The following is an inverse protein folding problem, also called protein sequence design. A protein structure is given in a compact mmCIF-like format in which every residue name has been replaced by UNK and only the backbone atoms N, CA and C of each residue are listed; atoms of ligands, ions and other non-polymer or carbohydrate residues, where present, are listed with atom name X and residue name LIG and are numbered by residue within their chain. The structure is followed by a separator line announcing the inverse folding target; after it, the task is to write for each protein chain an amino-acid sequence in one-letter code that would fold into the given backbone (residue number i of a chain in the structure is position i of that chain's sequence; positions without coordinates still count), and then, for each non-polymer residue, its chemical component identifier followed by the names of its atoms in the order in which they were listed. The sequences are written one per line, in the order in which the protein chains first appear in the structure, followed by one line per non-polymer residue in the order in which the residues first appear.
data_IF_881698030916
#
_entry.id   IF_881698030916
#
_cell.length_a   1.000
_cell.length_b   1.000
_cell.length_c   1.000
_cell.angle_alpha   90.00
_cell.angle_beta   90.00
_cell.angle_gamma   90.00
#
_symmetry.space_group_name_H-M   'P 1'
#
loop_
_entity.id
_entity.type
_entity.pdbx_description
1 polymer ?
#
# COMPACT_ATOMS: atom_id res chain seq x y z
N UNK A 1 -33.62 22.70 9.47
CA UNK A 1 -32.57 21.76 9.22
C UNK A 1 -32.39 21.86 7.58
N UNK A 2 -31.54 22.71 6.76
CA UNK A 2 -31.52 23.36 5.95
C UNK A 2 -30.73 21.98 5.16
N UNK A 3 -31.14 21.70 3.75
CA UNK A 3 -30.65 21.12 2.49
C UNK A 3 -30.21 22.23 1.81
N UNK A 4 -28.62 22.56 2.31
CA UNK A 4 -27.72 23.48 1.34
C UNK A 4 -27.56 22.58 0.74
N UNK A 5 -27.51 22.45 -0.69
CA UNK A 5 -27.17 21.92 -2.35
C UNK A 5 -25.89 22.62 -2.06
N UNK A 6 -24.83 22.07 -2.12
CA UNK A 6 -23.62 21.85 -1.84
C UNK A 6 -23.24 22.25 -3.26
N UNK A 7 -23.45 23.58 -4.25
CA UNK A 7 -23.15 24.25 -5.17
C UNK A 7 -21.44 23.61 -5.47
N UNK A 8 -21.19 22.85 -6.68
CA UNK A 8 -19.96 22.36 -6.55
C UNK A 8 -19.40 24.11 -7.37
N UNK A 9 -18.39 24.37 -6.49
CA UNK A 9 -17.58 25.73 -6.97
C UNK A 9 -17.12 24.91 -8.04
N UNK A 10 -16.79 25.62 -9.51
CA UNK A 10 -15.79 24.64 -10.68
C UNK A 10 -14.12 25.32 -9.81
N UNK A 11 -14.27 26.23 -9.67
CA UNK A 11 -12.49 27.10 -9.13
C UNK A 11 -11.91 25.46 -8.03
N UNK A 12 -12.89 25.29 -6.68
CA UNK A 12 -12.17 24.25 -5.83
C UNK A 12 -11.83 22.97 -7.03
N UNK A 13 -12.93 22.60 -8.07
CA UNK A 13 -12.79 21.57 -8.38
C UNK A 13 -11.14 21.28 -9.42
N UNK A 14 -10.98 22.80 -10.05
CA UNK A 14 -9.93 23.08 -10.37
C UNK A 14 -8.71 22.85 -9.52
N UNK A 15 -8.33 23.67 -8.60
CA UNK A 15 -7.41 23.93 -7.56
C UNK A 15 -7.00 22.28 -7.29
N UNK A 16 -8.05 21.40 -6.11
CA UNK A 16 -8.20 20.32 -5.72
C UNK A 16 -7.93 18.85 -6.51
N UNK A 17 -8.83 19.13 -7.30
CA UNK A 17 -8.68 17.72 -8.44
C UNK A 17 -7.89 17.37 -9.08
N UNK A 18 -7.24 18.54 -10.08
CA UNK A 18 -6.42 18.22 -11.06
C UNK A 18 -5.48 18.13 -10.75
N UNK A 19 -4.54 19.12 -9.96
CA UNK A 19 -3.26 18.50 -9.31
C UNK A 19 -3.11 17.28 -9.17
N UNK A 20 -4.01 16.63 -8.08
CA UNK A 20 -3.79 15.14 -7.64
C UNK A 20 -3.98 14.42 -8.95
N UNK A 21 -5.09 14.32 -9.56
CA UNK A 21 -5.27 13.80 -10.75
C UNK A 21 -4.11 14.00 -12.07
N UNK A 22 -3.43 14.88 -11.76
CA UNK A 22 -2.16 14.85 -12.73
C UNK A 22 -1.01 14.19 -11.83
N UNK A 23 -1.43 14.26 -10.61
CA UNK A 23 -0.02 13.74 -9.80
C UNK A 23 -0.22 11.94 -9.69
N UNK A 24 -1.06 11.36 -9.69
CA UNK A 24 -1.49 9.93 -10.05
C UNK A 24 -1.40 9.60 -11.32
N UNK A 25 -1.94 10.27 -12.32
CA UNK A 25 -1.38 9.72 -13.60
C UNK A 25 0.04 10.08 -14.34
N UNK A 26 0.82 10.84 -13.60
CA UNK A 26 2.12 10.56 -13.52
C UNK A 26 2.89 9.28 -12.94
N UNK A 27 2.78 9.07 -11.76
CA UNK A 27 2.93 8.16 -11.36
C UNK A 27 2.63 6.93 -11.78
N UNK A 28 1.33 6.64 -12.50
CA UNK A 28 0.81 5.26 -13.13
C UNK A 28 1.79 5.37 -14.62
N UNK A 29 1.92 6.33 -15.30
CA UNK A 29 2.58 6.37 -16.55
C UNK A 29 4.42 6.29 -16.36
N UNK A 30 5.08 6.74 -14.69
CA UNK A 30 6.09 7.17 -15.09
C UNK A 30 6.79 4.72 -14.57
N UNK A 31 5.62 4.67 -13.68
CA UNK A 31 5.41 3.38 -13.43
C UNK A 31 5.56 2.19 -14.49
N UNK A 32 4.50 2.41 -14.97
CA UNK A 32 4.43 1.56 -16.50
C UNK A 32 5.54 1.81 -17.66
N UNK A 33 6.66 2.90 -17.90
CA UNK A 33 7.55 2.51 -18.54
C UNK A 33 8.48 1.92 -17.58
N UNK A 34 8.59 2.04 -16.43
CA UNK A 34 9.83 1.49 -15.69
C UNK A 34 9.35 -0.37 -15.49
N UNK A 35 8.28 -0.62 -15.62
CA UNK A 35 7.64 -2.20 -15.67
C UNK A 35 8.06 -2.54 -17.00
N UNK A 36 7.72 -1.58 -18.60
CA UNK A 36 8.35 -2.10 -19.14
C UNK A 36 10.28 -2.17 -19.44
N UNK A 37 10.67 -1.60 -18.90
CA UNK A 37 12.47 -1.78 -18.59
C UNK A 37 12.70 -2.68 -17.97
N UNK A 38 12.69 -2.83 -17.28
CA UNK A 38 12.43 -3.69 -15.79
C UNK A 38 12.14 -5.17 -16.13
N UNK A 39 10.90 -5.18 -16.77
CA UNK A 39 10.71 -6.90 -17.29
C UNK A 39 10.95 -7.09 -18.80
N UNK A 40 11.72 -6.06 -19.22
CA UNK A 40 12.22 -6.67 -20.95
C UNK A 40 13.01 -8.15 -20.72
N UNK A 41 13.99 -8.02 -20.26
CA UNK A 41 14.54 -9.07 -20.11
C UNK A 41 14.34 -10.69 -19.75
N UNK A 42 13.36 -10.26 -18.35
CA UNK A 42 12.70 -11.45 -17.86
C UNK A 42 11.60 -11.97 -18.59
N UNK A 43 10.75 -11.24 -19.32
CA UNK A 43 9.75 -11.38 -20.41
C UNK A 43 10.21 -12.14 -21.35
N UNK A 44 11.20 -11.92 -22.22
CA UNK A 44 11.77 -12.80 -23.68
C UNK A 44 12.43 -13.86 -22.83
N UNK A 45 12.61 -14.10 -21.87
CA UNK A 45 13.49 -15.71 -21.32
C UNK A 45 11.99 -16.07 -20.97
N UNK A 46 10.88 -15.84 -20.45
CA UNK A 46 10.30 -16.55 -19.74
C UNK A 46 8.97 -16.50 -20.19
N UNK A 47 8.67 -16.09 -21.37
CA UNK A 47 7.71 -16.24 -22.20
C UNK A 47 8.25 -15.91 -23.86
N UNK A 48 8.66 -15.97 -24.13
CA UNK A 48 9.46 -15.30 -25.87
C UNK A 48 9.14 -14.29 -25.95
N UNK A 49 8.31 -13.08 -25.62
CA UNK A 49 7.87 -11.77 -26.01
C UNK A 49 8.03 -11.03 -24.89
N UNK A 50 9.11 -10.00 -24.97
CA UNK A 50 9.53 -9.17 -24.12
C UNK A 50 8.19 -7.68 -24.04
N UNK A 51 7.23 -7.53 -24.56
CA UNK A 51 6.09 -7.02 -24.13
C UNK A 51 4.81 -7.43 -23.39
N UNK A 52 5.09 -8.76 -22.70
CA UNK A 52 3.76 -9.68 -22.40
C UNK A 52 3.82 -8.84 -20.71
N UNK A 53 4.69 -8.54 -20.15
CA UNK A 53 4.17 -7.54 -19.06
C UNK A 53 3.67 -6.16 -19.50
N UNK A 54 4.55 -5.27 -19.92
CA UNK A 54 3.68 -3.81 -20.75
C UNK A 54 2.54 -4.52 -21.22
N UNK A 55 2.19 -5.26 -22.02
CA UNK A 55 0.51 -5.18 -22.37
C UNK A 55 -0.67 -5.92 -21.42
N UNK A 56 0.34 -6.57 -20.28
CA UNK A 56 -0.97 -6.64 -19.45
C UNK A 56 -0.94 -5.16 -18.39
N UNK A 57 0.35 -4.54 -18.15
CA UNK A 57 0.16 -3.61 -17.47
C UNK A 57 -0.66 -2.36 -18.36
N UNK A 58 -1.03 -2.19 -19.47
CA UNK A 58 -1.47 -1.23 -20.02
C UNK A 58 -2.98 -1.63 -20.11
N UNK A 59 -3.40 -3.21 -20.17
CA UNK A 59 -4.50 -3.44 -20.26
C UNK A 59 -5.22 -3.21 -18.51
N UNK A 60 -4.87 -3.44 -17.50
CA UNK A 60 -5.01 -3.12 -16.43
C UNK A 60 -4.41 -1.83 -15.87
N UNK A 61 -3.89 -0.44 -15.82
CA UNK A 61 -4.01 1.17 -16.26
C UNK A 61 -5.20 0.98 -16.75
N UNK A 62 -5.52 0.66 -18.57
CA UNK A 62 -6.65 1.21 -18.63
C UNK A 62 -8.03 0.74 -17.71
N UNK A 63 -8.49 -0.47 -17.39
CA UNK A 63 -9.43 -0.83 -16.68
C UNK A 63 -9.67 0.10 -15.38
N UNK A 64 -8.22 0.22 -14.65
CA UNK A 64 -7.84 0.66 -13.69
C UNK A 64 -8.37 2.37 -13.57
N UNK A 65 -8.50 3.13 -14.59
CA UNK A 65 -8.30 4.29 -14.94
C UNK A 65 -10.21 4.07 -15.62
N UNK A 66 -10.41 3.75 -16.25
CA UNK A 66 -12.04 3.78 -16.11
C UNK A 66 -12.62 4.02 -14.49
N UNK A 67 -12.42 2.38 -14.09
CA UNK A 67 -13.38 2.17 -12.52
C UNK A 67 -13.08 3.49 -11.98
N UNK A 68 -11.37 4.53 -11.96
CA UNK A 68 -11.38 5.66 -10.81
C UNK A 68 -12.12 6.46 -11.50
N UNK A 69 -12.53 6.53 -12.71
CA UNK A 69 -13.20 8.02 -13.01
C UNK A 69 -14.66 7.34 -12.70
N UNK A 70 -15.16 6.24 -13.09
CA UNK A 70 -16.27 5.94 -12.84
C UNK A 70 -17.07 6.08 -11.22
N UNK A 71 -16.36 5.51 -10.52
CA UNK A 71 -16.25 5.86 -8.87
C UNK A 71 -15.85 7.47 -8.32
N UNK A 72 -15.08 8.11 -9.27
CA UNK A 72 -14.72 9.44 -8.71
C UNK A 72 -16.18 10.38 -9.58
N UNK A 73 -16.94 10.22 -10.56
CA UNK A 73 -18.01 10.39 -10.68
C UNK A 73 -19.10 9.59 -9.61
N UNK A 74 -19.29 8.89 -8.98
CA UNK A 74 -20.48 8.42 -7.97
C UNK A 74 -20.21 9.43 -6.48
N UNK A 75 -21.47 9.33 -6.12
CA UNK A 75 -21.35 10.22 -4.66
C UNK A 75 -20.36 9.18 -3.52
N UNK A 76 -19.52 9.61 -2.96
CA UNK A 76 -18.71 9.29 -2.17
C UNK A 76 -20.03 8.37 -0.39
N UNK A 77 -20.89 9.24 -0.66
CA UNK A 77 -21.97 8.68 0.37
C UNK A 77 -22.41 7.27 -0.22
N UNK A 78 -22.11 6.52 -0.94
CA UNK A 78 -22.16 5.30 -1.38
C UNK A 78 -21.59 4.29 -0.53
N UNK A 79 -20.31 4.66 -0.29
CA UNK A 79 -19.43 3.51 0.43
C UNK A 79 -19.49 3.54 1.52
N UNK A 80 -20.38 4.89 2.18
CA UNK A 80 -20.15 4.91 3.31
C UNK A 80 -21.62 4.26 3.91
N UNK A 81 -22.49 3.95 3.03
CA UNK A 81 -23.70 3.09 3.15
C UNK A 81 -23.58 1.56 2.99
N UNK A 82 -22.63 1.23 2.44
CA UNK A 82 -22.14 0.01 2.04
C UNK A 82 -20.60 -0.31 2.67
N UNK A 83 -20.39 0.14 3.77
CA UNK A 83 -19.09 0.14 4.64
C UNK A 83 -19.13 -1.09 5.48
N UNK A 84 -19.96 -1.67 6.03
CA UNK A 84 -20.27 -3.19 6.74
C UNK A 84 -19.91 -4.15 5.41
N UNK A 85 -20.68 -4.04 4.31
CA UNK A 85 -21.00 -4.73 3.71
C UNK A 85 -19.75 -5.15 3.05
N UNK A 86 -18.91 -4.03 2.55
CA UNK A 86 -17.78 -3.97 1.94
C UNK A 86 -17.01 -4.74 2.94
N UNK A 87 -16.45 -4.63 3.82
CA UNK A 87 -15.56 -5.14 5.08
C UNK A 87 -16.18 -6.46 4.82
N UNK A 88 -17.41 -7.06 5.28
CA UNK A 88 -17.72 -8.87 5.36
C UNK A 88 -17.62 -9.27 4.37
N UNK A 89 -17.44 -8.36 3.07
CA UNK A 89 -17.42 -9.21 1.54
C UNK A 89 -15.10 -9.65 1.58
N UNK A 90 -14.55 -8.29 2.09
CA UNK A 90 -13.07 -9.06 2.36
C UNK A 90 -12.57 -9.57 3.03
N UNK A 91 -13.48 -10.09 4.23
CA UNK A 91 -13.67 -11.04 5.07
C UNK A 91 -13.86 -12.34 4.72
N UNK A 92 -15.03 -11.87 3.61
CA UNK A 92 -15.48 -13.72 2.88
C UNK A 92 -14.64 -14.04 2.30
N UNK A 93 -14.04 -13.23 1.28
CA UNK A 93 -12.92 -13.12 0.30
C UNK A 93 -11.07 -13.64 0.82
N UNK A 94 -10.88 -12.94 1.73
CA UNK A 94 -9.92 -14.11 3.09
C UNK A 94 -9.94 -15.09 3.52
N UNK A 95 -11.47 -15.70 3.90
CA UNK A 95 -12.07 -16.77 4.24
C UNK A 95 -12.13 -17.78 2.99
N UNK A 96 -12.21 -17.53 2.09
CA UNK A 96 -12.78 -18.54 0.53
C UNK A 96 -11.14 -18.84 0.31
N UNK A 97 -10.01 -17.77 0.24
CA UNK A 97 -8.48 -17.60 -0.34
C UNK A 97 -8.10 -19.01 0.39
N UNK A 98 -8.37 -18.92 1.80
CA UNK A 98 -7.61 -20.08 2.39
C UNK A 98 -8.00 -21.36 2.27
N UNK A 99 -9.27 -21.65 1.34
CA UNK A 99 -9.56 -22.59 1.45
C UNK A 99 -9.53 -23.30 -0.45
N UNK A 100 -9.51 -22.34 -1.06
CA UNK A 100 -9.87 -22.53 -3.16
C UNK A 100 -8.53 -22.12 -3.36
N UNK A 101 -7.46 -21.26 -2.84
CA UNK A 101 -6.70 -20.29 -2.69
C UNK A 101 -5.69 -21.19 -3.85
N UNK A 102 -4.92 -20.04 -4.81
CA UNK A 102 -3.49 -20.51 -5.78
C UNK A 102 -2.93 -20.96 -5.14
N UNK A 103 -1.32 -21.66 -5.20
CA UNK A 103 -0.33 -21.25 -4.41
C UNK A 103 0.77 -20.55 -5.31
N UNK A 104 0.93 -19.23 -4.78
CA UNK A 104 2.15 -18.76 -5.34
C UNK A 104 3.42 -18.56 -4.10
N UNK A 105 3.98 -19.72 -4.68
CA UNK A 105 5.08 -20.21 -3.88
C UNK A 105 4.38 -21.19 -2.65
N UNK A 106 5.27 -21.20 -1.46
CA UNK A 106 4.62 -21.44 -0.04
C UNK A 106 3.16 -21.39 0.52
N UNK A 107 2.69 -20.33 -0.33
CA UNK A 107 1.29 -19.24 0.13
C UNK A 107 0.33 -19.22 -0.36
N UNK A 108 -0.77 -19.68 -0.33
CA UNK A 108 -2.15 -19.63 -0.35
C UNK A 108 -2.36 -18.10 -0.69
N UNK A 109 -2.51 -17.16 -1.52
CA UNK A 109 -2.46 -15.47 -1.13
C UNK A 109 -3.58 -15.03 -2.84
N UNK A 110 -3.81 -16.03 -3.86
CA UNK A 110 -4.33 -15.55 -4.76
C UNK A 110 -5.78 -16.18 -5.29
N UNK A 111 -6.74 -15.69 -5.73
CA UNK A 111 -7.98 -16.21 -6.33
C UNK A 111 -7.74 -16.01 -7.73
N UNK A 112 -7.50 -16.80 -8.70
CA UNK A 112 -7.80 -16.91 -10.34
C UNK A 112 -9.01 -17.76 -10.38
N UNK A 113 -9.40 -16.11 -11.33
CA UNK A 113 -10.99 -16.65 -11.81
C UNK A 113 -10.97 -16.19 -13.06
N UNK A 114 -10.39 -17.25 -14.13
CA UNK A 114 -10.19 -16.85 -15.74
C UNK A 114 -9.17 -16.18 -15.23
N UNK A 115 -8.81 -15.55 -16.78
CA UNK A 115 -7.46 -14.62 -16.78
C UNK A 115 -7.23 -13.54 -15.62
N UNK A 116 -8.12 -13.39 -14.63
CA UNK A 116 -8.08 -12.38 -13.81
C UNK A 116 -7.94 -13.06 -12.54
N UNK A 117 -6.65 -12.95 -11.71
CA UNK A 117 -6.21 -12.69 -10.61
C UNK A 117 -6.32 -11.45 -9.82
N UNK A 118 -6.56 -11.77 -8.17
CA UNK A 118 -7.49 -11.03 -6.99
C UNK A 118 -6.62 -11.76 -5.94
N UNK A 119 -6.23 -10.70 -5.44
CA UNK A 119 -5.30 -11.04 -4.56
C UNK A 119 -6.08 -10.15 -3.05
N UNK A 120 -7.04 -10.90 -2.06
CA UNK A 120 -8.02 -10.69 -1.24
C UNK A 120 -7.26 -9.72 -0.06
N UNK A 121 -5.93 -9.53 0.29
CA UNK A 121 -5.42 -8.71 1.06
C UNK A 121 -5.44 -7.26 0.37
N UNK A 122 -5.43 -7.05 -0.55
CA UNK A 122 -5.31 -5.85 -1.59
C UNK A 122 -6.77 -5.41 -1.33
N UNK A 123 -8.06 -6.55 -1.22
CA UNK A 123 -9.02 -5.97 -1.21
C UNK A 123 -9.53 -5.00 0.22
N UNK A 124 -8.89 -6.14 1.29
CA UNK A 124 -8.79 -5.95 2.66
C UNK A 124 -8.44 -5.09 3.17
N UNK A 125 -6.99 -4.14 2.77
CA UNK A 125 -6.80 -2.89 2.76
C UNK A 125 -7.77 -1.83 2.88
N UNK A 126 -8.56 -1.38 1.72
CA UNK A 126 -9.27 -0.54 1.49
C UNK A 126 -10.80 -1.01 2.21
N UNK A 127 -10.73 -2.16 2.08
CA UNK A 127 -12.17 -2.37 2.97
C UNK A 127 -12.24 -1.97 4.41
N UNK A 128 -10.79 -2.16 4.97
CA UNK A 128 -10.48 -1.60 6.41
C UNK A 128 -10.29 0.14 6.49
N UNK A 129 -10.42 0.63 5.96
CA UNK A 129 -10.02 2.43 5.76
C UNK A 129 -11.12 2.94 5.85
N UNK A 130 -12.10 1.93 4.82
CA UNK A 130 -14.13 2.54 5.01
C UNK A 130 -14.45 1.97 5.82
N UNK A 131 -14.29 0.75 6.60
CA UNK A 131 -14.92 0.65 7.46
C UNK A 131 -14.63 1.02 8.66
N UNK A 132 -13.38 1.55 9.14
CA UNK A 132 -13.05 2.46 10.41
C UNK A 132 -13.59 3.94 10.03
N UNK A 133 -13.34 4.60 8.73
CA UNK A 133 -14.16 5.66 8.69
C UNK A 133 -15.30 5.87 8.92
N UNK A 134 -16.24 4.65 8.62
CA UNK A 134 -18.20 4.60 8.73
C UNK A 134 -18.22 4.59 10.18
N UNK A 135 -17.25 3.35 11.03
CA UNK A 135 -17.13 3.69 12.77
C UNK A 135 -16.75 4.73 13.56
N UNK A 136 -15.91 5.49 12.90
CA UNK A 136 -15.95 6.93 13.69
C UNK A 136 -17.05 8.09 13.13
N UNK A 137 -17.02 7.71 12.14
CA UNK A 137 -18.43 8.87 11.44
C UNK A 137 -19.30 8.76 12.85
N UNK A 138 -19.96 7.62 12.88
CA UNK A 138 -21.11 6.89 14.13
C UNK A 138 -20.24 7.19 15.42
N UNK A 139 -19.51 6.75 15.89
CA UNK A 139 -18.94 6.99 17.38
C UNK A 139 -17.64 8.22 17.78
N UNK A 140 -17.94 8.75 17.25
CA UNK A 140 -16.81 9.96 17.28
C UNK A 140 -16.85 10.47 18.56
N UNK A 141 -18.44 11.00 18.84
CA UNK A 141 -18.47 11.67 20.43
C UNK A 141 -18.15 10.51 21.32
N UNK A 142 -17.80 9.23 21.21
CA UNK A 142 -18.05 8.14 22.30
C UNK A 142 -16.68 8.27 22.20
N UNK A 143 -15.67 7.94 21.34
CA UNK A 143 -14.42 7.95 21.09
C UNK A 143 -13.82 9.10 21.90
N UNK A 144 -14.21 10.10 21.63
CA UNK A 144 -13.60 11.47 22.63
C UNK A 144 -14.44 12.16 23.76
N UNK A 145 -14.36 11.28 24.39
CA UNK A 145 -15.79 11.38 25.91
C UNK A 145 -14.70 12.12 26.89
N UNK A 146 -14.27 13.56 27.22
CA UNK A 146 -14.18 14.35 27.82
C UNK A 146 -14.17 13.79 29.97
N UNK A 147 -13.50 13.36 30.45
CA UNK A 147 -13.26 12.77 31.82
C UNK A 147 -13.60 11.25 31.99
N UNK A 148 -13.47 10.73 30.65
CA UNK A 148 -13.99 9.12 30.96
C UNK A 148 -13.00 8.41 29.73
N UNK A 149 -11.39 8.19 30.47
CA UNK A 149 -10.42 7.60 30.19
C UNK A 149 -10.75 6.05 29.50
N UNK A 150 -11.11 5.47 30.02
CA UNK A 150 -11.26 3.99 29.71
C UNK A 150 -12.77 3.98 28.58
N UNK A 151 -14.01 4.62 28.59
CA UNK A 151 -14.61 4.71 28.06
C UNK A 151 -14.43 5.22 26.65
N UNK A 152 -13.53 6.26 26.34
CA UNK A 152 -12.81 6.76 25.43
C UNK A 152 -12.07 5.09 24.75
N UNK A 153 -11.17 5.22 25.64
CA UNK A 153 -10.44 4.26 25.25
C UNK A 153 -11.02 2.87 24.83
N UNK A 154 -12.10 2.29 24.88
CA UNK A 154 -12.91 1.32 24.89
C UNK A 154 -13.53 1.79 23.00
N UNK A 155 -14.04 2.69 22.70
CA UNK A 155 -14.46 3.10 21.35
C UNK A 155 -13.92 3.62 20.67
N UNK A 156 -12.54 4.12 21.09
CA UNK A 156 -11.39 4.58 20.15
C UNK A 156 -10.27 3.60 20.17
N UNK A 157 -10.17 2.90 20.82
CA UNK A 157 -8.67 1.77 20.49
C UNK A 157 -9.71 0.41 20.40
N UNK A 158 -10.52 0.01 21.41
CA UNK A 158 -10.61 -1.87 21.56
C UNK A 158 -11.18 -1.74 20.24
N UNK A 159 -12.11 -1.33 20.19
CA UNK A 159 -13.16 -1.79 19.33
C UNK A 159 -12.56 -1.55 17.56
N UNK A 160 -12.44 -0.39 17.16
CA UNK A 160 -11.97 -0.55 16.04
C UNK A 160 -10.83 -1.60 16.22
N UNK A 161 -9.52 -1.54 16.64
CA UNK A 161 -8.52 -2.91 16.80
C UNK A 161 -9.43 -3.85 16.88
N UNK A 162 -10.61 -4.31 16.89
CA UNK A 162 -11.35 -5.87 16.62
C UNK A 162 -11.48 -5.84 15.01
N UNK A 163 -11.32 -4.73 14.43
CA UNK A 163 -11.59 -5.19 13.00
C UNK A 163 -10.08 -4.92 12.28
N UNK A 164 -9.66 -3.95 12.60
CA UNK A 164 -7.71 -4.39 12.93
C UNK A 164 -7.35 -5.95 12.43
N UNK A 165 -7.53 -6.40 14.15
CA UNK A 165 -7.05 -7.74 14.29
C UNK A 165 -7.47 -9.04 13.70
N UNK A 166 -8.66 -8.62 13.34
CA UNK A 166 -9.29 -9.78 12.38
C UNK A 166 -9.32 -10.04 11.11
N UNK A 167 -8.62 -8.68 10.61
CA UNK A 167 -8.12 -8.92 9.05
C UNK A 167 -6.70 -9.35 9.41
N UNK A 168 -6.02 -8.63 10.42
CA UNK A 168 -4.33 -9.28 10.25
C UNK A 168 -4.58 -10.45 10.05
N UNK A 169 -5.64 -11.52 11.47
CA UNK A 169 -4.98 -12.56 11.56
C UNK A 169 -5.72 -13.36 10.72
N UNK A 170 -6.38 -13.36 9.84
CA UNK A 170 -6.96 -13.48 8.43
C UNK A 170 -5.64 -13.80 7.45
N UNK A 171 -5.35 -12.77 7.25
CA UNK A 171 -4.11 -12.40 6.47
C UNK A 171 -2.90 -13.09 6.58
N UNK A 172 -2.32 -12.89 8.23
CA UNK A 172 -1.24 -14.04 8.68
C UNK A 172 -1.77 -15.42 8.33
N UNK A 173 -3.13 -15.92 8.54
CA UNK A 173 -2.99 -16.83 7.89
C UNK A 173 -2.95 -17.83 6.48
N UNK A 174 -2.94 -17.08 5.90
CA UNK A 174 -2.58 -16.46 4.47
C UNK A 174 -1.11 -16.81 3.76
N UNK A 175 -0.26 -17.02 5.59
CA UNK A 175 1.58 -16.75 5.39
C UNK A 175 1.39 -15.46 4.60
N UNK A 176 0.80 -14.50 4.49
CA UNK A 176 1.45 -13.12 4.18
C UNK A 176 1.78 -11.85 5.27
N UNK A 177 3.16 -12.31 5.76
CA UNK A 177 3.62 -11.25 6.53
C UNK A 177 3.46 -9.67 6.24
N UNK A 178 3.89 -9.43 5.31
CA UNK A 178 3.73 -8.32 4.80
C UNK A 178 2.44 -7.60 4.60
N UNK A 179 1.82 -8.20 3.91
CA UNK A 179 0.29 -7.52 4.13
C UNK A 179 -0.67 -7.49 5.31
N UNK A 180 -0.24 -8.06 6.57
CA UNK A 180 -0.48 -7.63 8.05
C UNK A 180 0.16 -6.76 8.81
N UNK A 181 1.57 -6.72 8.14
CA UNK A 181 2.27 -5.05 8.42
C UNK A 181 1.74 -4.06 7.95
N UNK A 182 1.65 -3.96 7.07
CA UNK A 182 0.40 -2.81 6.09
C UNK A 182 -0.54 -2.79 6.53
N UNK A 183 -1.81 -4.03 6.82
CA UNK A 183 -2.68 -3.30 7.28
C UNK A 183 -2.90 -3.08 8.78
N UNK A 184 -2.15 -3.40 9.49
CA UNK A 184 -2.21 -2.90 11.12
C UNK A 184 -1.56 -1.72 10.90
N UNK A 185 -0.62 -1.38 10.09
CA UNK A 185 -0.12 0.19 10.27
C UNK A 185 -1.28 1.22 9.79
N UNK A 186 -1.49 0.47 8.77
CA UNK A 186 -3.22 1.63 8.01
C UNK A 186 -4.13 1.10 9.26
N UNK A 187 -4.14 0.45 10.32
CA UNK A 187 -5.54 0.37 10.67
C UNK A 187 -5.00 1.48 12.11
N UNK A 188 -3.82 1.43 12.42
CA UNK A 188 -2.94 2.69 13.47
C UNK A 188 -3.51 3.69 12.93
N UNK A 189 -2.69 3.92 12.33
CA UNK A 189 -3.47 5.42 11.16
C UNK A 189 -4.59 5.87 11.34
N UNK A 190 -5.44 5.04 10.56
CA UNK A 190 -6.98 5.76 10.64
C UNK A 190 -7.27 5.47 12.01
N UNK A 191 -7.35 4.68 13.20
CA UNK A 191 -7.56 4.79 14.67
C UNK A 191 -6.91 6.03 14.76
N UNK A 192 -5.75 6.35 14.80
CA UNK A 192 -5.04 8.06 15.35
C UNK A 192 -5.91 9.20 14.72
N UNK A 193 -6.65 9.38 13.36
CA UNK A 193 -7.15 10.27 12.76
C UNK A 193 -8.36 10.02 13.21
N UNK A 194 -9.22 9.19 13.79
CA UNK A 194 -10.50 8.73 14.08
C UNK A 194 -10.71 9.28 15.74
N UNK A 195 -9.76 9.64 15.90
CA UNK A 195 -9.83 9.94 17.63
C UNK A 195 -9.57 8.83 18.79
N UNK A 196 -7.94 8.23 18.20
CA UNK A 196 -7.87 7.67 19.42
C UNK A 196 -7.09 8.10 20.34
N UNK A 197 -6.75 8.19 21.63
CA UNK A 197 -6.07 8.90 22.54
C UNK A 197 -4.92 8.84 22.62
N UNK A 198 -3.92 9.77 22.39
CA UNK A 198 -2.49 9.44 21.99
C UNK A 198 -1.56 8.86 22.76
N UNK A 199 -1.98 8.97 24.34
CA UNK A 199 -1.47 8.39 25.39
C UNK A 199 -1.32 6.34 25.05
N UNK A 200 -1.98 6.07 24.46
CA UNK A 200 -1.99 4.75 23.65
C UNK A 200 -0.85 4.47 22.58
N UNK A 201 -0.59 5.55 21.67
CA UNK A 201 0.41 5.61 20.54
C UNK A 201 2.03 5.85 21.36
N UNK A 202 1.61 6.49 22.50
CA UNK A 202 2.91 6.99 23.03
C UNK A 202 3.11 5.25 23.84
N UNK A 203 2.27 4.28 24.53
CA UNK A 203 2.52 2.79 24.55
C UNK A 203 2.69 2.12 23.31
N UNK A 204 2.14 1.92 22.80
CA UNK A 204 2.59 1.36 21.62
C UNK A 204 3.85 1.94 20.97
N UNK A 205 3.90 3.08 20.66
CA UNK A 205 5.74 3.51 20.12
C UNK A 205 6.65 2.77 20.86
N UNK A 206 6.57 3.02 22.62
CA UNK A 206 7.14 2.23 24.09
C UNK A 206 7.83 0.78 23.35
N UNK A 207 6.79 -0.01 23.03
CA UNK A 207 6.49 -1.03 22.73
C UNK A 207 7.42 -1.86 21.48
N UNK A 208 7.08 -0.87 20.92
CA UNK A 208 8.10 -0.63 19.23
C UNK A 208 9.36 -0.67 19.24
N UNK A 209 9.75 -0.18 20.15
CA UNK A 209 11.06 0.71 20.95
C UNK A 209 11.70 -1.00 21.59
N UNK A 210 10.78 -1.13 21.99
CA UNK A 210 11.37 -2.25 23.15
C UNK A 210 11.15 -3.85 22.20
N UNK A 211 10.14 -3.60 21.59
CA UNK A 211 10.33 -4.89 20.48
C UNK A 211 11.04 -5.22 19.68
N UNK A 212 11.99 -3.75 19.10
CA UNK A 212 12.35 -3.92 18.25
C UNK A 212 14.31 -4.02 18.86
N UNK A 213 14.40 -3.47 20.08
CA UNK A 213 15.63 -4.07 20.90
C UNK A 213 15.72 -5.30 20.73
N UNK A 214 14.67 -5.90 21.84
CA UNK A 214 14.59 -7.46 22.26
C UNK A 214 14.32 -8.09 20.56
N UNK A 215 14.53 -8.07 19.54
CA UNK A 215 14.50 -8.24 18.34
C UNK A 215 16.16 -8.45 17.90
N UNK A 216 16.72 -7.34 18.21
CA UNK A 216 18.05 -7.14 17.29
C UNK A 216 18.67 -8.56 18.57
N UNK A 217 18.52 -8.10 20.23
CA UNK A 217 19.73 -8.85 20.69
C UNK A 217 19.23 -10.44 21.01
N UNK A 218 17.51 -10.77 20.40
CA UNK A 218 17.17 -12.08 20.90
C UNK A 218 16.83 -12.71 19.35
N UNK A 219 17.73 -12.38 18.17
CA UNK A 219 16.77 -12.52 17.36
C UNK A 219 16.72 -13.96 16.51
N UNK A 220 17.36 -14.88 16.92
CA UNK A 220 17.32 -16.53 16.73
C UNK A 220 16.41 -16.87 17.95
N UNK A 221 16.06 -16.88 18.80
CA UNK A 221 15.36 -16.92 19.87
C UNK A 221 13.75 -16.51 19.27
N UNK A 222 13.86 -15.06 19.11
CA UNK A 222 12.81 -15.01 18.44
C UNK A 222 11.96 -15.56 17.57
N UNK A 223 12.87 -15.56 16.20
CA UNK A 223 12.71 -16.00 15.01
C UNK A 223 12.09 -17.42 14.67
N UNK A 224 12.26 -18.29 15.94
CA UNK A 224 11.93 -19.57 16.26
C UNK A 224 10.07 -19.93 16.45
N UNK A 225 9.91 -18.54 17.12
CA UNK A 225 7.96 -18.50 17.19
C UNK A 225 7.71 -18.47 15.84
N UNK A 226 8.34 -18.06 14.65
CA UNK A 226 7.88 -17.98 13.73
C UNK A 226 7.60 -18.89 12.42
N UNK A 227 6.62 -18.63 11.53
CA UNK A 227 7.01 -19.54 10.38
C UNK A 227 8.45 -20.09 9.98
N UNK A 228 8.74 -20.92 9.15
CA UNK A 228 10.60 -21.36 8.90
C UNK A 228 10.29 -20.14 7.64
N UNK A 229 9.34 -19.49 6.86
CA UNK A 229 9.88 -18.83 6.22
C UNK A 229 10.06 -17.04 6.33
N UNK A 230 9.39 -16.82 7.24
CA UNK A 230 9.93 -15.84 8.40
C UNK A 230 11.04 -15.54 8.85
N UNK A 231 11.80 -16.85 9.16
CA UNK A 231 13.10 -16.90 9.90
C UNK A 231 14.09 -17.02 8.68
N UNK A 232 14.39 -17.81 8.00
CA UNK A 232 15.00 -17.75 6.57
C UNK A 232 14.94 -16.50 6.23
N UNK A 233 13.92 -15.50 6.00
CA UNK A 233 14.04 -13.92 5.61
C UNK A 233 14.46 -12.84 6.56
N UNK A 234 14.43 -13.29 7.31
CA UNK A 234 15.41 -12.64 8.63
C UNK A 234 16.80 -13.00 9.07
N UNK A 235 17.12 -13.83 9.14
CA UNK A 235 18.46 -14.86 8.87
C UNK A 235 19.68 -14.15 7.59
N UNK A 236 18.87 -14.23 6.24
CA UNK A 236 19.32 -13.81 5.04
C UNK A 236 19.30 -12.04 5.20
N UNK A 237 18.65 -11.76 5.85
CA UNK A 237 18.60 -10.11 5.85
C UNK A 237 20.15 -9.85 6.57
N UNK A 238 20.22 -10.76 8.10
CA UNK A 238 21.36 -10.28 8.87
C UNK A 238 22.74 -10.83 8.80
N UNK A 239 22.70 -12.08 8.27
CA UNK A 239 23.82 -13.00 7.81
C UNK A 239 23.75 -13.40 6.01
N UNK A 240 23.44 -12.20 5.31
CA UNK A 240 23.62 -12.62 3.95
C UNK A 240 25.02 -13.29 3.18
N UNK A 241 26.14 -13.30 4.14
CA UNK A 241 27.34 -14.19 4.04
C UNK A 241 27.18 -15.89 3.91
N UNK A 242 26.28 -16.14 4.78
CA UNK A 242 25.61 -17.60 5.27
C UNK A 242 25.28 -18.34 4.39
N UNK A 243 24.95 -17.60 3.36
CA UNK A 243 24.10 -18.07 1.58
C UNK A 243 24.96 -17.63 0.80
N UNK A 244 24.55 -18.83 -0.03
CA UNK A 244 24.99 -19.13 -1.61
C UNK A 244 24.33 -17.40 -2.69
N UNK A 245 25.41 -17.11 -2.74
CA UNK A 245 25.13 -15.21 -3.02
C UNK A 245 24.52 -15.72 -5.20
N UNK A 246 24.86 -17.06 -5.49
CA UNK A 246 23.62 -17.22 -6.48
C UNK A 246 22.77 -17.86 -6.27
N UNK A 247 22.10 -17.96 -4.71
CA UNK A 247 20.97 -18.67 -4.42
C UNK A 247 19.65 -17.77 -4.10
N UNK A 248 19.86 -17.95 -2.34
CA UNK A 248 18.45 -17.20 -2.26
C UNK A 248 18.72 -16.22 -1.48
N UNK A 249 20.21 -15.89 -1.32
CA UNK A 249 20.68 -14.58 -0.99
C UNK A 249 21.01 -13.24 -2.32
N UNK A 250 20.50 -14.33 -3.68
CA UNK A 250 20.76 -13.26 -5.03
C UNK A 250 19.93 -11.63 -5.22
N UNK A 251 18.75 -12.00 -4.88
CA UNK A 251 18.11 -10.86 -5.04
C UNK A 251 18.16 -10.04 -4.31
N UNK A 252 18.56 -10.18 -2.96
CA UNK A 252 18.58 -9.23 -2.33
C UNK A 252 20.15 -8.40 -2.25
N UNK A 253 20.66 -9.09 -2.73
CA UNK A 253 22.30 -8.76 -3.13
C UNK A 253 21.81 -7.79 -4.29
N UNK A 254 22.07 -8.26 -5.34
CA UNK A 254 21.83 -7.71 -6.76
C UNK A 254 20.72 -6.34 -6.42
N UNK A 255 19.39 -6.49 -5.91
CA UNK A 255 18.84 -5.51 -5.88
C UNK A 255 19.87 -4.39 -5.16
N UNK A 256 20.61 -4.09 -3.84
CA UNK A 256 21.54 -3.08 -3.56
C UNK A 256 22.82 -2.80 -4.33
N UNK A 257 23.63 -3.98 -5.21
CA UNK A 257 23.91 -3.13 -6.38
C UNK A 257 23.51 -2.58 -6.86
N UNK A 258 21.99 -2.87 -7.72
CA UNK A 258 21.63 -2.03 -8.30
C UNK A 258 21.49 -0.48 -8.15
N UNK A 259 20.47 -0.58 -6.42
CA UNK A 259 20.97 1.08 -5.83
C UNK A 259 22.33 1.34 -5.87
N UNK A 260 23.07 0.93 -5.92
CA UNK A 260 24.48 1.73 -5.29
C UNK A 260 24.99 1.71 -6.69
N UNK A 261 25.18 1.37 -8.16
CA UNK A 261 25.71 1.19 -9.22
C UNK A 261 24.85 2.09 -10.06
N UNK A 262 23.74 3.09 -9.49
CA UNK A 262 23.13 3.90 -10.38
C UNK A 262 24.10 5.02 -10.07
N UNK A 263 24.75 5.56 -9.20
CA UNK A 263 25.57 6.67 -8.70
C UNK A 263 24.52 8.34 -8.85
N UNK A 264 24.78 8.99 -9.74
CA UNK A 264 24.37 10.68 -9.40
C UNK A 264 23.00 10.53 -10.39
N UNK A 265 23.64 10.45 -11.70
CA UNK A 265 22.46 10.65 -12.89
C UNK A 265 22.25 9.03 -13.47
N UNK A 266 22.73 8.03 -13.17
CA UNK A 266 22.10 6.71 -13.88
C UNK A 266 22.82 6.08 -14.99
N UNK A 267 22.24 5.23 -15.30
CA UNK A 267 22.93 4.51 -16.46
C UNK A 267 22.17 5.14 -17.60
N UNK A 268 20.79 5.44 -17.84
CA UNK A 268 19.72 6.19 -18.40
C UNK A 268 18.98 4.65 -18.68
N UNK A 269 18.01 5.27 -18.97
CA UNK A 269 16.81 4.47 -19.39
C UNK A 269 16.61 3.31 -20.35
N UNK A 270 16.76 2.14 -19.81
CA UNK A 270 16.75 0.37 -20.49
C UNK A 270 18.33 0.28 -20.76
N UNK A 271 18.88 0.97 -19.54
CA UNK A 271 20.34 0.65 -19.70
C UNK A 271 21.06 -0.09 -18.17
N UNK A 272 20.33 -0.67 -17.36
CA UNK A 272 19.92 -1.04 -15.98
C UNK A 272 20.99 -2.84 -16.23
N UNK A 273 22.16 -3.18 -15.76
CA UNK A 273 22.23 -4.38 -15.99
C UNK A 273 21.96 -5.38 -14.99
N UNK A 274 21.05 -4.72 -13.84
CA UNK A 274 20.12 -5.97 -13.00
C UNK A 274 19.37 -6.48 -13.20
N UNK A 275 18.67 -5.80 -14.90
CA UNK A 275 17.44 -6.13 -14.74
C UNK A 275 17.67 -7.32 -15.75
N UNK A 276 19.04 -7.55 -16.00
CA UNK A 276 19.11 -8.53 -16.95
C UNK A 276 19.38 -10.35 -16.13
N UNK A 277 18.59 -10.59 -15.86
CA UNK A 277 18.36 -11.97 -15.30
C UNK A 277 19.00 -11.59 -13.80
N UNK A 278 19.41 -10.60 -13.56
CA UNK A 278 20.34 -10.89 -12.14
C UNK A 278 19.30 -10.23 -11.07
N UNK A 279 18.62 -9.51 -10.28
CA UNK A 279 17.07 -9.80 -10.25
C UNK A 279 16.05 -10.41 -10.76
N UNK A 280 15.53 -10.72 -9.90
CA UNK A 280 14.53 -11.92 -10.09
C UNK A 280 13.29 -11.11 -9.84
N UNK A 281 12.23 -11.24 -11.00
CA UNK A 281 11.04 -10.35 -11.31
C UNK A 281 11.15 -8.90 -10.61
N UNK A 282 11.68 -8.11 -11.17
CA UNK A 282 12.60 -6.81 -10.95
C UNK A 282 11.24 -5.88 -11.16
N UNK A 283 10.48 -6.66 -11.99
CA UNK A 283 9.51 -5.65 -12.32
C UNK A 283 8.31 -5.71 -11.25
N UNK A 284 8.37 -6.11 -9.77
CA UNK A 284 7.48 -6.40 -9.24
C UNK A 284 7.84 -5.47 -7.74
N UNK A 285 8.44 -6.30 -6.67
CA UNK A 285 8.94 -6.01 -5.53
C UNK A 285 9.56 -4.83 -5.43
N UNK A 286 11.41 -5.13 -6.67
CA UNK A 286 12.21 -4.30 -7.03
C UNK A 286 12.20 -3.17 -7.38
N UNK A 287 10.99 -2.89 -8.27
CA UNK A 287 11.13 -1.76 -9.39
C UNK A 287 12.31 -0.70 -9.21
N UNK A 288 11.98 -0.22 -7.43
CA UNK A 288 12.95 0.86 -7.13
C UNK A 288 14.05 0.47 -7.58
N UNK A 289 14.98 -0.54 -7.42
CA UNK A 289 15.99 -0.99 -7.64
C UNK A 289 16.60 -0.58 -9.18
N UNK A 290 16.02 -0.83 -9.86
CA UNK A 290 16.22 -0.71 -11.12
C UNK A 290 15.59 1.22 -11.77
N UNK A 291 14.49 1.67 -11.09
CA UNK A 291 14.65 3.28 -11.20
C UNK A 291 16.16 4.07 -10.34
N UNK A 292 16.63 3.34 -9.48
CA UNK A 292 17.83 3.54 -8.73
C UNK A 292 18.60 3.57 -10.19
N UNK A 293 19.07 2.64 -11.00
CA UNK A 293 20.20 1.85 -11.14
C UNK A 293 19.93 2.81 -12.81
N UNK A 294 18.65 3.17 -13.49
CA UNK A 294 18.59 3.68 -14.70
C UNK A 294 18.72 5.45 -14.33
N UNK A 295 18.14 5.99 -13.58
CA UNK A 295 17.89 7.07 -13.72
C UNK A 295 18.52 7.56 -12.03
N UNK A 296 19.28 7.08 -11.20
CA UNK A 296 20.04 7.48 -10.24
C UNK A 296 19.64 8.04 -9.10
N UNK A 297 20.60 8.41 -8.08
CA UNK A 297 19.90 9.07 -7.00
C UNK A 297 19.10 10.31 -7.47
N UNK A 298 19.12 11.51 -8.42
CA UNK A 298 18.39 12.48 -8.57
C UNK A 298 17.04 11.68 -9.13
N UNK A 299 17.35 10.74 -9.61
CA UNK A 299 15.30 9.74 -10.14
C UNK A 299 15.03 9.22 -8.97
N UNK A 300 15.74 8.35 -8.27
CA UNK A 300 15.33 8.23 -6.73
C UNK A 300 14.86 9.03 -6.21
N UNK A 301 14.80 10.72 -6.14
CA UNK A 301 14.76 11.37 -5.38
C UNK A 301 13.45 12.23 -6.30
N UNK A 302 13.35 11.88 -6.93
CA UNK A 302 12.38 12.61 -8.16
C UNK A 302 11.24 11.51 -7.84
N UNK A 303 10.79 10.48 -7.83
CA UNK A 303 10.06 9.53 -7.61
C UNK A 303 9.57 10.00 -6.17
N UNK A 304 10.62 9.71 -5.35
CA UNK A 304 10.11 10.18 -3.51
C UNK A 304 9.47 11.59 -3.59
N UNK A 305 9.94 12.31 -4.66
CA UNK A 305 9.24 13.62 -4.63
C UNK A 305 8.00 13.53 -5.04
N UNK A 306 7.39 12.67 -6.04
CA UNK A 306 6.08 12.44 -6.41
C UNK A 306 5.07 11.88 -5.16
N UNK A 307 5.63 11.10 -4.64
CA UNK A 307 4.99 10.49 -3.31
C UNK A 307 4.67 11.59 -2.65
N UNK A 308 5.57 12.30 -1.90
CA UNK A 308 5.78 13.69 -0.90
C UNK A 308 4.47 14.48 -1.78
N UNK A 309 4.21 15.00 -2.82
CA UNK A 309 4.05 15.69 -3.48
C UNK A 309 2.00 14.95 -3.60
N UNK A 310 2.01 13.80 -3.88
CA UNK A 310 0.70 12.92 -3.37
C UNK A 310 -0.04 13.47 -2.01
N UNK A 311 0.84 12.78 -1.05
CA UNK A 311 0.76 12.74 0.16
C UNK A 311 0.23 13.83 0.94
N UNK A 312 1.38 15.53 0.54
CA UNK A 312 0.73 16.59 1.07
C UNK A 312 -0.56 17.25 -0.10
N UNK A 313 -0.80 16.59 -1.06
CA UNK A 313 -2.10 17.16 -1.57
C UNK A 313 -3.38 16.00 -1.10
N UNK A 314 -2.89 15.09 -1.01
CA UNK A 314 -4.43 14.19 -0.11
C UNK A 314 -4.63 14.64 1.31
N UNK A 315 -3.63 14.83 2.04
CA UNK A 315 -3.39 15.31 3.19
C UNK A 315 -4.59 16.51 3.59
N UNK A 316 -4.14 17.46 2.40
CA UNK A 316 -4.75 18.69 2.49
C UNK A 316 -6.38 18.90 1.86
N UNK A 317 -6.85 17.89 1.14
CA UNK A 317 -7.85 16.82 1.08
C UNK A 317 -8.62 16.73 1.63
N UNK A 318 -8.00 15.56 3.00
CA UNK A 318 -8.26 15.21 4.34
C UNK A 318 -8.79 16.73 5.38
N UNK A 319 -8.01 17.43 5.65
CA UNK A 319 -8.70 18.46 6.34
C UNK A 319 -9.63 19.31 5.87
N UNK A 320 -10.11 19.24 3.78
CA UNK A 320 -11.15 20.05 3.56
C UNK A 320 -12.37 19.10 3.35
N UNK A 321 -12.53 18.16 3.28
CA UNK A 321 -13.55 17.26 3.65
C UNK A 321 -14.64 17.44 3.93
N UNK A 322 -16.03 16.92 3.59
CA UNK A 322 -17.43 18.08 4.32
C UNK A 322 -17.45 17.08 5.21
N UNK A 323 -17.05 16.19 5.52
CA UNK A 323 -17.65 15.17 6.78
C UNK A 323 -16.62 14.33 7.36
N UNK A 324 -16.69 13.65 8.52
CA UNK A 324 -15.75 12.93 9.27
C UNK A 324 -15.52 11.90 8.80
N UNK A 325 -16.22 11.07 7.85
CA UNK A 325 -16.31 9.73 6.52
C UNK A 325 -14.99 10.33 6.23
N UNK A 326 -15.56 11.33 5.06
CA UNK A 326 -14.64 11.67 4.02
C UNK A 326 -12.92 12.05 4.29
N UNK A 327 -12.83 13.05 5.44
CA UNK A 327 -11.63 13.19 6.29
C UNK A 327 -10.86 11.99 6.44
N UNK A 328 -11.73 10.73 7.35
CA UNK A 328 -10.84 9.56 7.42
C UNK A 328 -10.51 8.98 6.64
N UNK A 329 -11.61 8.83 5.59
CA UNK A 329 -11.41 7.81 4.27
C UNK A 329 -10.13 8.32 3.69
N UNK A 330 -9.95 9.60 3.21
CA UNK A 330 -8.89 10.66 2.30
C UNK A 330 -7.64 10.28 3.14
N UNK A 331 -7.85 10.45 4.56
CA UNK A 331 -6.72 10.18 5.33
C UNK A 331 -5.54 8.41 4.84
N UNK A 332 -7.10 7.67 5.29
CA UNK A 332 -6.48 6.32 5.42
C UNK A 332 -5.81 5.78 3.68
N UNK A 333 -6.42 6.19 2.86
CA UNK A 333 -6.04 5.63 2.09
C UNK A 333 -4.47 6.89 1.29
N UNK A 334 -3.93 8.09 1.69
CA UNK A 334 -2.85 8.56 1.86
C UNK A 334 -2.13 7.55 2.68
N UNK A 335 -2.33 7.44 3.55
CA UNK A 335 -1.44 6.66 4.81
C UNK A 335 -1.32 4.96 4.20
N UNK A 336 -2.43 4.76 3.54
CA UNK A 336 -2.21 3.08 2.77
C UNK A 336 -0.49 3.49 1.71
N UNK A 337 -1.00 4.54 0.85
CA UNK A 337 -0.10 4.74 -0.35
C UNK A 337 1.55 5.22 0.52
N UNK A 338 1.53 5.75 1.23
CA UNK A 338 2.95 6.45 1.97
C UNK A 338 3.57 5.16 2.63
N UNK A 339 2.67 4.46 3.40
CA UNK A 339 3.45 3.54 4.05
C UNK A 339 3.96 2.04 3.35
N UNK A 340 3.09 1.84 2.28
CA UNK A 340 3.34 1.11 1.07
C UNK A 340 4.95 1.06 0.40
N UNK A 341 4.87 2.62 -0.03
CA UNK A 341 5.83 3.21 -0.34
C UNK A 341 7.19 2.85 0.26
N UNK A 342 6.85 3.70 1.14
CA UNK A 342 8.03 3.78 2.05
C UNK A 342 8.46 2.26 2.46
N UNK A 343 7.98 1.29 3.33
CA UNK A 343 8.23 -0.02 3.19
C UNK A 343 8.53 -1.08 1.93
N UNK A 344 8.22 -0.60 0.87
CA UNK A 344 9.00 -0.82 -0.58
C UNK A 344 10.44 -0.70 -0.22
N UNK A 345 10.57 1.00 -0.34
CA UNK A 345 11.90 1.70 -0.40
C UNK A 345 13.09 0.96 0.57
N UNK A 346 12.08 0.92 1.77
CA UNK A 346 12.70 0.35 3.34
C UNK A 346 13.35 -1.03 2.77
N UNK A 347 13.15 -1.62 2.14
CA UNK A 347 13.06 -3.31 1.90
C UNK A 347 14.08 -3.23 0.85
N UNK A 348 14.28 -2.26 -0.37
CA UNK A 348 15.10 -2.16 -1.47
C UNK A 348 16.31 -1.95 -0.96
N UNK A 349 16.32 -1.16 -0.32
CA UNK A 349 17.63 0.37 0.48
C UNK A 349 18.09 -1.20 1.46
N UNK A 350 17.54 -2.34 1.65
CA UNK A 350 18.02 -3.09 3.05
C UNK A 350 18.38 -2.81 4.24
N UNK A 351 17.40 -1.56 4.50
CA UNK A 351 17.03 -1.14 5.96
C UNK A 351 16.44 -2.25 6.89
N UNK A 352 14.87 -2.84 5.55
CA UNK A 352 14.15 -4.06 6.31
C UNK A 352 14.51 -5.65 5.47
N UNK A 353 14.27 -6.64 6.58
CA UNK A 353 14.37 -7.74 5.47
C UNK A 353 13.18 -7.52 4.55
N UNK A 354 13.40 -8.65 3.43
CA UNK A 354 12.75 -8.51 2.22
C UNK A 354 11.42 -9.63 2.56
N UNK A 355 10.54 -8.59 1.99
CA UNK A 355 8.88 -9.07 2.37
C UNK A 355 8.04 -9.15 1.41
N UNK A 356 8.27 -8.73 -0.01
CA UNK A 356 7.87 -8.40 -1.23
C UNK A 356 7.16 -8.00 -1.26
N UNK A 357 7.04 -6.22 -0.97
CA UNK A 357 5.79 -5.77 -0.76
C UNK A 357 6.30 -4.97 -2.20
N UNK A 358 5.18 -4.59 -3.15
CA UNK A 358 4.88 -4.04 -4.47
C UNK A 358 5.10 -1.91 -4.14
N UNK A 359 5.78 -1.62 -4.80
CA UNK A 359 5.85 0.30 -4.73
C UNK A 359 4.42 0.49 -5.48
N UNK A 360 3.46 1.27 -4.94
CA UNK A 360 1.92 1.45 -5.37
C UNK A 360 2.58 2.15 -7.03
N UNK A 361 1.37 2.01 -7.69
CA UNK A 361 1.63 2.62 -8.81
C UNK A 361 2.87 2.16 -9.95
N UNK A 362 3.56 1.86 -9.56
CA UNK A 362 4.80 1.35 -10.07
C UNK A 362 5.14 0.43 -10.83
N UNK A 363 4.72 -0.55 -9.26
CA UNK A 363 5.14 -2.37 -9.68
C UNK A 363 3.94 -3.16 -10.42
N UNK A 364 4.60 -3.91 -11.21
CA UNK A 364 3.72 -4.69 -12.05
C UNK A 364 2.32 -5.75 -10.60
N UNK A 365 1.41 -5.53 -11.53
CA UNK A 365 0.59 -5.75 -10.23
C UNK A 365 -1.29 -5.48 -10.89
N UNK A 366 -1.42 -6.66 -11.09
CA UNK A 366 -2.93 -6.58 -11.88
C UNK A 366 -3.92 -6.43 -11.25
N UNK A 367 -4.45 -6.84 -10.07
CA UNK A 367 -5.62 -6.93 -9.32
C UNK A 367 -5.28 -5.52 -8.34
N UNK A 368 -3.72 -5.71 -7.93
CA UNK A 368 -3.69 -4.53 -6.78
C UNK A 368 -3.49 -2.79 -7.19
N UNK A 369 -2.91 -2.92 -8.95
CA UNK A 369 -3.39 -1.78 -9.45
C UNK A 369 -4.84 -1.22 -9.55
N UNK A 370 -5.66 -1.72 -9.99
CA UNK A 370 -6.96 -1.54 -9.98
C UNK A 370 -7.87 -1.31 -8.95
N UNK A 371 -7.74 -2.03 -7.77
CA UNK A 371 -8.10 -1.41 -6.45
C UNK A 371 -7.23 -0.60 -6.26
N UNK A 372 -6.23 -0.29 -6.24
CA UNK A 372 -5.30 1.22 -5.80
C UNK A 372 -6.12 2.00 -6.79
N UNK A 373 -6.41 2.39 -8.10
CA UNK A 373 -7.14 3.15 -8.91
C UNK A 373 -8.32 3.73 -8.21
N UNK A 374 -9.48 2.52 -7.91
CA UNK A 374 -10.73 2.59 -7.17
C UNK A 374 -10.38 3.41 -6.18
N UNK A 375 -9.37 3.55 -5.10
CA UNK A 375 -9.10 4.37 -3.89
C UNK A 375 -8.63 5.39 -4.43
N UNK A 376 -8.06 5.72 -5.58
CA UNK A 376 -7.69 6.85 -6.01
C UNK A 376 -9.29 7.47 -6.49
N UNK A 377 -10.20 7.10 -6.98
CA UNK A 377 -11.51 7.01 -7.80
C UNK A 377 -12.22 7.88 -6.48
N UNK A 378 -12.49 6.99 -5.15
CA UNK A 378 -12.97 7.62 -3.63
C UNK A 378 -12.25 8.57 -3.06
N UNK A 379 -11.21 8.86 -3.27
CA UNK A 379 -10.51 9.68 -3.03
C UNK A 379 -10.68 11.10 -3.94
N UNK A 380 -10.70 11.11 -4.98
CA UNK A 380 -11.20 12.30 -6.19
C UNK A 380 -12.70 12.42 -6.33
N UNK A 381 -13.62 11.29 -5.79
CA UNK A 381 -14.90 11.49 -5.65
C UNK A 381 -15.10 12.85 -4.69
N UNK A 382 -14.43 12.35 -3.19
CA UNK A 382 -14.22 13.11 -1.78
C UNK A 382 -14.01 14.46 -1.75
N UNK A 383 -12.91 14.59 -3.04
CA UNK A 383 -12.17 15.99 -3.14
C UNK A 383 -13.44 17.04 -4.00
N UNK A 384 -14.46 16.66 -4.63
CA UNK A 384 -15.48 17.47 -5.07
C UNK A 384 -16.37 18.28 -4.58
N UNK A 385 -16.34 17.67 -3.08
CA UNK A 385 -17.04 18.39 -1.95
C UNK A 385 -16.40 18.79 -1.20
N UNK A 386 -14.79 18.90 -1.40
CA UNK A 386 -14.01 19.77 -0.18
C UNK A 386 -14.11 21.66 -0.18
N UNK A 387 -14.37 21.68 1.15
CA UNK A 387 -14.94 22.86 1.54
C UNK A 387 -14.09 23.91 1.27
N UNK A 388 -14.12 25.14 0.87
CA UNK A 388 -13.27 26.23 0.36
C UNK A 388 -13.25 27.16 2.09
N UNK A 389 -11.89 27.08 2.70
CA UNK A 389 -11.56 28.11 3.87
C UNK A 389 -11.75 29.71 3.05
N UNK A 390 -12.82 30.53 3.41
CA UNK A 390 -12.54 31.44 3.23
C UNK A 390 -11.21 31.71 4.41
#
# INVERSE_FOLDING_TARGET
MSKAFYKHCPIVVIITLIPLLFCIMLLVSIGSVMVFSASYAYALSSTGNSRYYINQQIRFVALGTVIMMVIAFMRYHVFKKLAPLIYGAAVALLLLVLVVGSNAGEAKRWIIIGPISVQPSEVMKFALIIMLAWYFDRNYRKSNIKGHFWRSTFYGIVVPMLFVGLACVLIMAENHLSGTIIVFLIGLSVIWEGGGKWQWYLVFGVLAVVGLVVFINFTEEITSFFPPYVQKRVDLWQHPENYSVQGEAWQTVQGKIAVGSGGLLGRGLGNSLQKHLFVSQPQNDFIFAIVCEEFGFVGAIGVIMLYLVFIWRGLHIARRAPDMFGAITVFGIVAHVAIQAFLNMAVVTGIIPNTGITLPFFSYGGSSLVILMAEMGVLLSISKYSKIQK
#
